data_IF_993703406741
#
_entry.id   IF_993703406741
#
_cell.length_a   1.000
_cell.length_b   1.000
_cell.length_c   1.000
_cell.angle_alpha   90.00
_cell.angle_beta   90.00
_cell.angle_gamma   90.00
#
_symmetry.space_group_name_H-M   'P 1'
#
loop_
_entity.id
_entity.type
_entity.pdbx_description
1 polymer ?
#
# COMPACT_ATOMS: atom_id res chain seq x y z
N UNK A 1 5.87 19.87 0.60
CA UNK A 1 6.56 19.63 1.81
C UNK A 1 6.47 18.12 2.38
N UNK A 2 5.31 17.70 2.57
CA UNK A 2 4.82 16.32 2.98
C UNK A 2 5.64 15.13 2.25
N UNK A 3 6.36 15.26 1.41
CA UNK A 3 7.48 14.51 0.94
C UNK A 3 8.78 14.21 1.45
N UNK A 4 8.66 15.12 2.27
CA UNK A 4 9.98 14.85 3.72
C UNK A 4 9.54 13.84 4.20
N UNK A 5 8.04 13.76 5.27
CA UNK A 5 7.57 12.90 5.77
C UNK A 5 7.55 11.49 5.00
N UNK A 6 7.34 11.69 3.88
CA UNK A 6 7.84 10.06 3.62
C UNK A 6 8.81 9.43 3.15
N UNK A 7 10.26 10.60 2.63
CA UNK A 7 11.11 10.08 2.13
C UNK A 7 12.07 9.39 4.06
N UNK A 8 11.12 10.07 5.01
CA UNK A 8 12.45 9.70 6.40
C UNK A 8 11.56 8.73 6.71
N UNK A 9 9.82 8.64 6.72
CA UNK A 9 9.62 7.06 7.18
C UNK A 9 10.39 6.21 6.07
N UNK A 10 10.23 5.95 4.71
CA UNK A 10 10.96 4.94 3.94
C UNK A 10 12.45 4.64 4.35
N UNK A 11 13.63 5.61 4.68
CA UNK A 11 14.59 5.24 4.82
C UNK A 11 14.77 4.70 6.99
N UNK A 12 13.89 5.38 7.51
CA UNK A 12 13.73 4.42 8.75
C UNK A 12 13.25 2.94 8.87
N UNK A 13 11.78 3.24 7.92
CA UNK A 13 11.71 1.39 7.45
C UNK A 13 12.89 0.70 6.83
N UNK A 14 13.86 1.19 6.17
CA UNK A 14 14.63 -0.14 5.41
C UNK A 14 16.05 0.11 6.70
N UNK A 15 15.82 1.21 7.78
CA UNK A 15 16.86 0.95 8.95
C UNK A 15 16.59 -0.50 9.97
N UNK A 16 14.82 -0.54 9.79
CA UNK A 16 14.52 -0.90 10.78
C UNK A 16 13.41 -0.30 12.27
N UNK A 17 13.85 1.13 12.08
CA UNK A 17 13.46 1.75 13.07
C UNK A 17 11.27 2.31 12.94
N UNK A 18 11.32 1.76 12.14
CA UNK A 18 9.29 2.06 11.70
C UNK A 18 9.08 0.30 11.54
N UNK A 19 7.94 0.35 12.26
CA UNK A 19 7.24 -0.63 11.45
C UNK A 19 6.39 -0.53 10.43
N UNK A 20 5.61 -1.34 10.26
CA UNK A 20 4.53 -1.25 8.81
C UNK A 20 3.34 -2.21 8.45
N UNK A 21 2.32 -2.12 8.06
CA UNK A 21 1.20 -3.24 8.34
C UNK A 21 1.55 -3.30 6.59
N UNK A 22 1.69 -4.99 6.80
CA UNK A 22 1.77 -5.88 5.37
C UNK A 22 0.52 -5.16 4.85
N UNK A 23 0.46 -5.66 3.44
CA UNK A 23 -0.83 -6.11 2.71
C UNK A 23 -0.54 -6.30 1.21
N UNK A 24 -1.26 -6.78 0.77
CA UNK A 24 -0.81 -7.52 -0.55
C UNK A 24 -0.65 -6.33 -1.73
N UNK A 25 -0.32 -5.68 -1.68
CA UNK A 25 -0.02 -4.79 -2.59
C UNK A 25 2.25 -3.98 -2.10
N UNK A 26 2.06 -4.46 -1.32
CA UNK A 26 3.14 -3.99 -0.34
C UNK A 26 2.97 -3.03 1.14
N UNK A 27 4.02 -2.23 1.92
CA UNK A 27 4.42 -1.91 2.88
C UNK A 27 3.41 -0.97 3.16
N UNK A 28 2.83 -0.38 4.26
CA UNK A 28 1.93 0.83 4.29
C UNK A 28 2.74 1.57 5.91
N UNK A 29 2.97 2.65 6.22
CA UNK A 29 3.07 3.44 7.25
C UNK A 29 1.73 2.80 8.65
N UNK A 30 2.37 2.56 9.69
CA UNK A 30 1.30 2.84 11.28
C UNK A 30 1.11 4.42 11.09
N UNK A 31 -0.26 4.90 11.78
CA UNK A 31 -0.82 5.78 11.74
C UNK A 31 0.21 6.59 13.15
N UNK A 32 0.70 6.36 13.77
CA UNK A 32 1.34 6.29 14.97
C UNK A 32 3.04 7.30 14.42
N UNK A 33 3.23 6.45 13.29
CA UNK A 33 4.88 7.17 12.88
C UNK A 33 4.59 8.13 12.18
N UNK A 34 3.11 8.36 10.97
CA UNK A 34 3.21 9.59 10.37
C UNK A 34 2.64 10.91 11.50
N UNK A 35 1.91 10.35 12.24
CA UNK A 35 1.60 11.31 13.59
C UNK A 35 2.98 12.18 14.37
N UNK A 36 3.42 11.34 14.50
CA UNK A 36 5.26 11.73 14.88
C UNK A 36 6.24 12.41 13.77
N UNK A 37 5.89 11.75 12.61
CA UNK A 37 6.79 12.41 11.34
C UNK A 37 6.23 13.71 11.26
N UNK A 38 4.56 13.85 10.99
CA UNK A 38 4.08 15.33 10.58
C UNK A 38 3.90 16.20 11.55
N UNK A 39 4.55 16.02 12.75
CA UNK A 39 4.13 16.92 14.00
C UNK A 39 5.98 17.29 14.04
N UNK A 40 6.91 16.06 13.93
CA UNK A 40 8.13 16.76 14.27
C UNK A 40 8.96 17.38 12.86
N UNK A 41 8.40 17.31 11.72
CA UNK A 41 9.19 17.52 10.67
C UNK A 41 8.59 18.70 10.01
N UNK A 42 7.08 18.92 10.02
CA UNK A 42 6.36 19.84 9.57
C UNK A 42 5.18 20.91 10.60
N UNK A 43 5.57 20.42 11.73
CA UNK A 43 4.67 20.70 12.88
C UNK A 43 2.92 21.01 12.41
N UNK A 44 2.98 19.63 11.80
CA UNK A 44 1.37 19.22 11.16
C UNK A 44 0.74 18.84 12.39
N UNK A 45 -0.64 18.74 12.44
CA UNK A 45 -1.33 17.52 12.86
C UNK A 45 -1.50 16.76 11.73
N UNK A 46 -1.31 15.67 11.47
CA UNK A 46 -1.79 14.45 10.57
C UNK A 46 -3.21 13.50 10.95
N UNK A 47 -4.13 13.64 10.47
CA UNK A 47 -5.77 12.89 11.08
C UNK A 47 -5.56 11.64 10.26
N UNK A 48 -6.55 11.03 11.58
CA UNK A 48 -6.48 9.47 10.45
C UNK A 48 -7.64 9.70 9.93
N UNK A 49 -8.20 10.49 9.85
CA UNK A 49 -9.14 10.54 8.26
C UNK A 49 -8.45 10.98 7.62
N UNK A 50 -7.16 11.72 7.35
CA UNK A 50 -6.36 11.57 6.13
C UNK A 50 -5.45 10.31 5.84
N UNK A 51 -5.29 9.44 7.17
CA UNK A 51 -4.52 8.21 7.34
C UNK A 51 -5.66 7.40 6.14
N UNK A 52 -6.58 6.94 6.79
CA UNK A 52 -7.72 6.20 6.13
C UNK A 52 -7.95 6.56 4.70
N UNK A 53 -8.27 8.05 4.10
CA UNK A 53 -7.91 8.54 3.21
C UNK A 53 -6.92 7.83 2.00
N UNK A 54 -5.85 8.04 2.86
CA UNK A 54 -4.80 7.56 1.74
C UNK A 54 -4.09 6.11 1.59
N UNK A 55 -4.70 5.57 2.69
CA UNK A 55 -4.27 4.26 2.75
C UNK A 55 -5.21 3.07 2.65
N UNK A 56 -6.71 3.50 2.46
CA UNK A 56 -7.29 2.57 2.36
C UNK A 56 -7.19 2.00 1.00
N UNK A 57 -7.22 0.51 1.27
CA UNK A 57 -7.05 -0.10 0.01
C UNK A 57 -8.50 -0.76 -0.81
N UNK A 58 -8.27 -0.37 -2.08
CA UNK A 58 -9.16 -0.67 -2.85
C UNK A 58 -9.42 -2.12 -3.87
N UNK A 59 -9.41 -3.31 -2.95
CA UNK A 59 -9.13 -4.32 -4.46
C UNK A 59 -9.69 -4.53 -5.57
N UNK A 60 -11.23 -4.52 -5.37
CA UNK A 60 -11.67 -3.90 -6.83
C UNK A 60 -10.83 -3.15 -8.08
N UNK A 61 -10.81 -1.86 -7.51
CA UNK A 61 -9.73 -0.61 -8.44
C UNK A 61 -8.22 -1.44 -8.86
N UNK A 62 -7.65 -1.83 -7.69
CA UNK A 62 -6.39 -2.67 -7.85
C UNK A 62 -6.39 -4.18 -8.67
N UNK A 63 -7.51 -4.50 -8.85
CA UNK A 63 -7.66 -5.93 -9.48
C UNK A 63 -7.94 -5.50 -11.14
N UNK A 64 -8.44 -4.27 -11.50
CA UNK A 64 -8.91 -3.35 -12.87
C UNK A 64 -7.51 -2.51 -12.97
N UNK A 65 -6.60 -2.34 -12.16
CA UNK A 65 -5.28 -1.85 -12.37
C UNK A 65 -4.33 -3.38 -12.77
N UNK A 66 -4.39 -4.21 -12.23
CA UNK A 66 -3.49 -6.02 -13.00
C UNK A 66 -4.11 -6.03 -14.17
N UNK A 67 -5.37 -5.67 -14.54
CA UNK A 67 -5.89 -6.29 -15.85
C UNK A 67 -5.06 -5.29 -17.19
N UNK A 68 -5.08 -4.02 -16.86
CA UNK A 68 -4.65 -3.04 -17.64
C UNK A 68 -3.18 -3.10 -17.84
N UNK A 69 -2.56 -3.62 -16.56
CA UNK A 69 -1.23 -3.70 -16.65
C UNK A 69 -0.56 -5.39 -17.23
N UNK A 70 -1.62 -6.24 -17.05
CA UNK A 70 -1.38 -7.54 -18.27
C UNK A 70 -1.93 -7.43 -19.35
N UNK A 71 -2.97 -6.66 -19.71
CA UNK A 71 -2.81 -6.59 -21.01
C UNK A 71 -2.02 -5.36 -21.81
N UNK A 72 -1.37 -4.31 -21.38
CA UNK A 72 0.14 -3.55 -21.52
C UNK A 72 1.06 -4.40 -22.16
N UNK A 73 1.74 -5.37 -21.07
CA UNK A 73 2.57 -5.96 -21.16
C UNK A 73 2.59 -7.40 -21.75
N UNK A 74 1.39 -7.93 -22.14
CA UNK A 74 1.33 -8.80 -23.10
C UNK A 74 1.49 -8.69 -24.13
N UNK A 75 1.87 -7.46 -24.82
CA UNK A 75 2.32 -6.83 -26.26
C UNK A 75 3.81 -6.80 -26.20
N UNK A 76 4.59 -7.16 -25.25
CA UNK A 76 5.98 -6.25 -24.97
C UNK A 76 6.32 -7.53 -25.52
N UNK A 77 7.67 -7.99 -26.17
CA UNK A 77 8.74 -9.34 -26.13
C UNK A 77 9.42 -9.28 -24.62
N UNK A 78 9.48 -10.91 -24.41
CA UNK A 78 10.71 -11.04 -23.60
C UNK A 78 10.11 -10.24 -21.99
N UNK A 79 8.97 -10.29 -21.83
CA UNK A 79 8.49 -10.21 -20.48
C UNK A 79 8.90 -10.87 -19.49
N UNK A 80 9.88 -11.13 -18.02
CA UNK A 80 10.40 -11.97 -17.44
C UNK A 80 9.20 -12.97 -17.07
N UNK A 81 9.49 -14.09 -16.70
CA UNK A 81 8.43 -15.33 -16.17
C UNK A 81 8.05 -14.54 -14.44
N UNK A 82 9.06 -13.89 -13.71
CA UNK A 82 8.82 -13.24 -12.32
C UNK A 82 8.24 -12.68 -12.48
N UNK A 83 7.81 -11.70 -13.13
CA UNK A 83 6.72 -10.38 -13.44
C UNK A 83 5.56 -11.14 -13.24
N UNK A 84 5.01 -12.03 -14.41
CA UNK A 84 3.55 -12.99 -14.42
C UNK A 84 3.35 -13.70 -12.98
N UNK A 85 4.37 -14.24 -12.41
CA UNK A 85 4.33 -14.86 -11.06
C UNK A 85 4.12 -13.79 -10.11
N UNK A 86 4.35 -12.78 -10.28
CA UNK A 86 4.50 -11.91 -8.99
C UNK A 86 3.05 -11.03 -9.25
N UNK A 87 2.21 -10.79 -10.98
CA UNK A 87 0.97 -10.37 -10.75
C UNK A 87 0.18 -11.18 -10.72
N UNK A 88 0.22 -12.36 -10.68
CA UNK A 88 -0.85 -13.91 -10.46
C UNK A 88 -0.90 -13.86 -8.93
N UNK A 89 0.35 -13.55 -8.16
CA UNK A 89 0.07 -13.28 -6.92
C UNK A 89 -0.44 -12.96 -6.04
N UNK A 90 -0.16 -11.26 -6.19
CA UNK A 90 -0.90 -9.83 -6.34
C UNK A 90 -2.44 -10.09 -6.54
N UNK A 91 -2.94 -10.61 -7.41
CA UNK A 91 -4.45 -11.07 -7.81
C UNK A 91 -5.08 -12.04 -6.99
N UNK A 92 -4.42 -13.10 -6.74
CA UNK A 92 -4.93 -13.97 -5.30
C UNK A 92 -4.78 -13.38 -4.21
N UNK A 93 -4.01 -12.57 -3.48
CA UNK A 93 -3.87 -11.63 -2.12
C UNK A 93 -4.90 -11.31 -2.87
N UNK A 94 -5.26 -10.11 -3.44
CA UNK A 94 -6.51 -9.32 -3.20
C UNK A 94 -7.74 -9.90 -3.37
N UNK A 95 -7.68 -11.17 -4.24
CA UNK A 95 -9.17 -11.65 -4.33
C UNK A 95 -9.76 -12.26 -2.30
N UNK A 96 -8.64 -12.66 -1.89
CA UNK A 96 -8.40 -13.33 -0.83
C UNK A 96 -8.96 -12.03 0.32
N UNK A 97 -8.25 -10.66 0.23
CA UNK A 97 -8.17 -9.76 1.08
C UNK A 97 -9.98 -9.48 0.43
N UNK A 98 -10.92 -9.32 -0.62
CA UNK A 98 -11.68 -9.33 -0.60
C UNK A 98 -13.08 -10.16 0.41
N UNK A 99 -12.39 -11.44 -0.27
CA UNK A 99 -13.47 -12.46 0.80
C UNK A 99 -13.13 -12.39 2.04
N UNK A 100 -12.21 -12.07 2.60
CA UNK A 100 -12.21 -11.85 4.41
C UNK A 100 -12.60 -10.42 4.77
N UNK A 101 -12.45 -9.49 3.80
CA UNK A 101 -13.47 -8.49 4.76
C UNK A 101 -14.69 -7.78 3.86
N UNK A 102 -15.28 -8.61 2.74
CA UNK A 102 -16.41 -7.97 2.14
C UNK A 102 -17.01 -6.89 1.27
N UNK A 103 -15.62 -5.94 1.72
CA UNK A 103 -15.86 -4.44 1.79
C UNK A 103 -15.13 -4.04 0.45
N UNK A 104 -15.63 -2.76 -0.24
CA UNK A 104 -14.87 -2.24 -1.39
C UNK A 104 -14.06 -1.50 -0.79
N UNK A 105 -14.04 -0.53 -0.24
CA UNK A 105 -12.93 -0.25 0.53
C UNK A 105 -12.47 -0.70 1.77
N UNK A 106 -11.25 -1.36 2.06
CA UNK A 106 -10.71 -1.63 3.39
C UNK A 106 -9.96 -0.79 4.52
N UNK A 107 -10.19 0.23 5.54
CA UNK A 107 -9.28 0.84 6.21
C UNK A 107 -8.33 0.07 6.51
N UNK A 108 -7.05 0.50 6.46
CA UNK A 108 -5.70 0.35 6.93
C UNK A 108 -5.49 -0.20 8.63
N UNK A 109 -6.55 1.04 9.38
CA UNK A 109 -6.74 0.48 10.51
C UNK A 109 -7.01 -1.18 11.14
N UNK A 110 -8.03 -1.68 9.79
CA UNK A 110 -8.17 -3.13 10.20
C UNK A 110 -7.43 -3.74 9.43
N UNK A 111 -6.15 -3.48 9.10
CA UNK A 111 -5.63 -4.29 8.69
C UNK A 111 -3.78 -4.51 9.18
N UNK A 112 -4.27 -3.91 10.29
CA UNK A 112 -3.22 -3.94 11.53
C UNK A 112 -3.10 -5.22 12.25
N UNK A 113 -1.86 -5.62 12.20
CA UNK A 113 -2.51 -7.35 13.50
C UNK A 113 -2.17 -6.95 14.58
#
# INVERSE_FOLDING_TARGET
LDKLCWVIWAEGRANGDFKAIETPIGYIPEYSDLQLLFKQYLDKEYTEKDYIEQFSIRPNKLLDKLDRIETMYKKEKDVPKFFWNILKNQRISLRNLLKEYSMEDISPILLKK
#
